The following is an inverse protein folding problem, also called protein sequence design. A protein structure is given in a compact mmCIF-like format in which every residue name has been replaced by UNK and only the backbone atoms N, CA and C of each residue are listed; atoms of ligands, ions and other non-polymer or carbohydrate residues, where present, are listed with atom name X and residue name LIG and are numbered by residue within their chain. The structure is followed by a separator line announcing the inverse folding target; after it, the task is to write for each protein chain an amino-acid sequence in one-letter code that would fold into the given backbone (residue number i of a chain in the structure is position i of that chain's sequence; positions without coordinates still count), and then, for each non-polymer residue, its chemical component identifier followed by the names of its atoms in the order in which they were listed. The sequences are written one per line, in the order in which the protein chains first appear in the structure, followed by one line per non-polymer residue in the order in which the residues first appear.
data_IF_284575893077
#
_entry.id   IF_284575893077
#
_cell.length_a   1.000
_cell.length_b   1.000
_cell.length_c   1.000
_cell.angle_alpha   90.00
_cell.angle_beta   90.00
_cell.angle_gamma   90.00
#
_symmetry.space_group_name_H-M   'P 1'
#
loop_
_entity.id
_entity.type
_entity.pdbx_description
1 polymer ?
#
# COMPACT_ATOMS: atom_id res chain seq x y z
N UNK A 1 0.04 -2.98 -34.25
CA UNK A 1 0.62 -4.37 -34.30
C UNK A 1 0.99 -3.82 -32.63
N UNK A 2 0.53 -4.10 -32.01
CA UNK A 2 -0.97 -5.08 -31.48
C UNK A 2 -0.54 -6.20 -31.74
N UNK A 3 0.21 -7.09 -30.37
CA UNK A 3 -0.38 -8.32 -30.35
C UNK A 3 0.45 -8.54 -28.89
N UNK A 4 -1.05 -9.02 -27.73
CA UNK A 4 -0.30 -9.91 -27.08
C UNK A 4 -0.16 -9.16 -25.44
N UNK A 5 -0.54 -8.62 -24.74
CA UNK A 5 -0.93 -8.66 -23.06
C UNK A 5 -2.23 -9.56 -22.73
N UNK A 6 -1.99 -10.40 -22.73
CA UNK A 6 -3.55 -11.63 -22.59
C UNK A 6 -3.39 -11.15 -20.85
N UNK A 7 -4.94 -10.57 -21.28
CA UNK A 7 -5.62 -9.77 -19.80
C UNK A 7 -6.21 -11.73 -19.11
N UNK A 8 -4.73 -12.00 -18.47
CA UNK A 8 -5.16 -13.03 -17.53
C UNK A 8 -4.03 -13.32 -16.71
N UNK A 9 -3.84 -12.90 -15.37
CA UNK A 9 -3.46 -13.33 -14.57
C UNK A 9 -3.83 -12.02 -13.32
N UNK A 10 -4.87 -12.29 -12.49
CA UNK A 10 -5.15 -11.38 -11.44
C UNK A 10 -4.81 -12.97 -10.62
N UNK A 11 -3.69 -13.18 -10.52
CA UNK A 11 -3.47 -14.08 -9.24
C UNK A 11 -4.26 -14.19 -8.57
N UNK A 12 -4.35 -15.90 -8.22
CA UNK A 12 -5.62 -16.69 -7.71
C UNK A 12 -5.42 -15.90 -6.00
N UNK A 13 -6.56 -15.88 -5.15
CA UNK A 13 -6.79 -14.97 -3.95
C UNK A 13 -5.44 -14.92 -3.33
N UNK A 14 -5.01 -14.45 -1.99
CA UNK A 14 -4.19 -14.82 -1.18
C UNK A 14 -4.36 -16.45 -0.60
N UNK A 15 -3.86 -17.48 -0.34
CA UNK A 15 -4.57 -18.54 0.12
C UNK A 15 -4.81 -18.51 1.50
N UNK A 16 -5.98 -19.06 1.79
CA UNK A 16 -6.10 -18.84 3.25
C UNK A 16 -7.10 -17.71 3.86
N UNK A 17 -7.01 -16.72 2.96
CA UNK A 17 -7.65 -15.27 3.42
C UNK A 17 -9.06 -15.25 3.39
N UNK A 18 -9.25 -14.99 4.35
CA UNK A 18 -10.82 -14.47 4.67
C UNK A 18 -11.25 -13.00 3.30
N UNK A 19 -10.65 -13.11 2.34
CA UNK A 19 -10.39 -11.66 1.51
C UNK A 19 -11.68 -11.27 1.29
N UNK A 20 -12.50 -10.66 1.56
CA UNK A 20 -13.76 -9.46 1.04
C UNK A 20 -14.09 -9.72 -0.81
N UNK A 21 -15.11 -10.26 -1.31
CA UNK A 21 -15.12 -10.70 -2.60
C UNK A 21 -14.89 -9.66 -3.11
N UNK A 22 -14.25 -9.66 -5.18
CA UNK A 22 -14.08 -8.44 -5.69
C UNK A 22 -14.73 -7.52 -6.18
N UNK A 23 -16.24 -8.24 -5.65
CA UNK A 23 -17.06 -6.60 -5.43
C UNK A 23 -17.15 -5.84 -4.45
N UNK A 24 -17.41 -6.31 -3.28
CA UNK A 24 -16.91 -5.39 -2.20
C UNK A 24 -15.81 -4.46 -2.59
N UNK A 25 -14.44 -5.14 -2.88
CA UNK A 25 -13.36 -4.66 -3.07
C UNK A 25 -13.31 -3.13 -3.94
N UNK A 26 -14.14 -3.83 -5.22
CA UNK A 26 -14.25 -2.21 -6.11
C UNK A 26 -15.38 -1.30 -5.50
N UNK A 27 -15.99 -1.97 -4.56
CA UNK A 27 -16.68 -0.85 -3.45
C UNK A 27 -16.23 0.23 -2.56
N UNK A 28 -15.51 -0.45 -2.28
CA UNK A 28 -14.52 0.16 -1.09
C UNK A 28 -13.34 0.83 -1.99
N UNK A 29 -12.72 0.81 -2.91
CA UNK A 29 -11.88 1.29 -4.62
C UNK A 29 -12.32 2.57 -4.57
N UNK A 30 -13.83 2.48 -4.84
CA UNK A 30 -14.38 3.97 -5.22
C UNK A 30 -14.74 4.61 -4.15
N UNK A 31 -15.30 4.29 -3.06
CA UNK A 31 -15.36 5.49 -1.93
C UNK A 31 -14.28 5.73 -1.65
N UNK A 32 -13.19 5.26 -1.51
CA UNK A 32 -11.91 5.34 -0.90
C UNK A 32 -11.05 6.71 -1.51
N UNK A 33 -11.17 5.95 -2.90
CA UNK A 33 -11.17 7.67 -4.07
C UNK A 33 -11.74 8.89 -3.83
N UNK A 34 -12.82 8.29 -4.09
CA UNK A 34 -13.73 9.67 -3.99
C UNK A 34 -13.22 10.49 -2.83
N UNK A 35 -13.28 9.49 -1.51
CA UNK A 35 -12.84 10.43 0.42
C UNK A 35 -11.90 11.50 -0.33
N UNK A 36 -10.66 10.60 -0.54
CA UNK A 36 -9.34 11.04 -0.65
C UNK A 36 -9.51 12.51 -1.69
N UNK A 37 -10.13 12.46 -2.57
CA UNK A 37 -10.07 13.40 -3.61
C UNK A 37 -10.49 14.90 -3.36
N UNK A 38 -11.67 14.19 -2.38
CA UNK A 38 -13.03 15.41 -1.99
C UNK A 38 -12.11 15.77 -0.77
N UNK A 39 -12.01 14.98 0.59
CA UNK A 39 -11.83 15.47 1.78
C UNK A 39 -9.95 15.73 1.67
N UNK A 40 -9.42 14.93 1.06
CA UNK A 40 -8.13 15.21 1.54
C UNK A 40 -7.79 16.09 0.20
N UNK A 41 -8.39 16.42 -0.62
CA UNK A 41 -7.96 17.26 -2.21
C UNK A 41 -6.08 16.59 -2.81
N UNK A 42 -6.08 15.34 -2.73
CA UNK A 42 -5.35 14.61 -3.21
C UNK A 42 -5.95 13.85 -4.59
N UNK A 43 -5.34 14.17 -5.79
CA UNK A 43 -5.83 13.19 -6.76
C UNK A 43 -5.47 11.96 -6.79
N UNK A 44 -6.27 10.87 -7.33
CA UNK A 44 -6.15 9.55 -7.22
C UNK A 44 -6.02 9.32 -8.59
N UNK A 45 -4.69 8.34 -9.36
CA UNK A 45 -4.84 8.38 -10.86
C UNK A 45 -4.41 6.28 -10.92
N UNK A 46 -5.83 5.66 -11.22
CA UNK A 46 -5.58 4.66 -12.09
C UNK A 46 -4.59 4.59 -13.14
N UNK A 47 -3.58 4.08 -13.36
CA UNK A 47 -2.85 4.61 -14.55
C UNK A 47 -2.38 3.51 -14.67
N UNK A 48 -1.32 2.69 -16.42
CA UNK A 48 -0.25 2.25 -16.30
C UNK A 48 1.07 2.43 -15.66
N UNK A 49 1.38 2.09 -14.56
CA UNK A 49 2.56 2.31 -13.52
C UNK A 49 3.77 0.95 -14.29
N UNK A 50 5.05 1.55 -14.48
CA UNK A 50 5.43 0.94 -14.72
C UNK A 50 6.71 -0.29 -13.99
N UNK A 51 6.48 -1.49 -14.44
CA UNK A 51 6.87 -2.31 -13.83
C UNK A 51 8.29 -2.44 -13.36
N UNK A 52 8.35 -2.67 -11.95
CA UNK A 52 8.18 -3.51 -11.48
C UNK A 52 6.76 -3.20 -9.82
N UNK A 53 6.41 -2.14 -10.37
CA UNK A 53 6.14 -1.04 -9.60
C UNK A 53 4.56 -0.99 -9.82
N UNK A 54 3.53 -1.42 -8.84
CA UNK A 54 2.25 -1.52 -8.91
C UNK A 54 1.28 0.44 -8.21
N UNK A 55 2.30 0.78 -7.99
CA UNK A 55 1.63 1.83 -7.33
C UNK A 55 2.79 3.05 -6.83
N UNK A 56 2.63 4.16 -6.52
CA UNK A 56 3.57 5.32 -6.74
C UNK A 56 3.29 6.69 -6.32
N UNK A 57 3.83 7.38 -5.71
CA UNK A 57 3.23 8.73 -4.67
C UNK A 57 4.25 9.78 -4.88
N UNK A 58 3.68 10.94 -5.05
CA UNK A 58 5.12 12.07 -4.65
C UNK A 58 4.78 13.04 -3.36
N UNK A 59 3.68 12.56 -3.05
CA UNK A 59 3.50 13.64 -1.35
C UNK A 59 1.76 14.60 -2.16
N UNK A 60 1.45 14.27 -3.07
CA UNK A 60 0.52 15.71 -3.32
C UNK A 60 -0.56 14.77 -4.54
N UNK A 61 0.16 13.46 -5.25
CA UNK A 61 -1.04 12.53 -5.67
C UNK A 61 -0.53 11.27 -5.50
N UNK A 62 -1.35 10.28 -6.05
CA UNK A 62 -1.64 8.90 -6.03
C UNK A 62 -1.70 7.94 -7.00
N UNK A 63 -0.82 6.99 -7.20
CA UNK A 63 -1.20 6.12 -8.65
C UNK A 63 -1.20 4.83 -8.50
N UNK A 64 -1.85 4.29 -8.89
CA UNK A 64 -2.40 2.90 -8.46
C UNK A 64 -2.18 2.17 -10.04
N UNK A 65 -1.74 1.41 -10.55
CA UNK A 65 -2.03 0.44 -11.39
C UNK A 65 -2.99 -0.05 -11.87
N UNK A 66 -4.06 0.06 -13.08
CA UNK A 66 -5.37 -0.53 -13.06
C UNK A 66 -5.23 -2.17 -13.53
N UNK A 67 -4.00 -2.54 -14.18
CA UNK A 67 -4.07 -3.68 -14.33
C UNK A 67 -4.11 -4.79 -13.42
N UNK A 68 -3.82 -4.44 -12.20
CA UNK A 68 -3.55 -4.99 -10.72
C UNK A 68 -5.33 -5.68 -10.46
N UNK A 69 -5.34 -6.73 -9.65
CA UNK A 69 -6.77 -7.24 -9.18
C UNK A 69 -7.16 -6.25 -7.88
N UNK A 70 -8.49 -6.44 -7.77
CA UNK A 70 -9.22 -5.04 -6.50
C UNK A 70 -8.63 -5.50 -5.65
N UNK A 71 -8.43 -6.49 -5.28
CA UNK A 71 -7.44 -6.43 -3.39
C UNK A 71 -6.50 -6.12 -3.66
N UNK A 72 -5.46 -6.30 -4.73
CA UNK A 72 -4.10 -5.04 -4.81
C UNK A 72 -4.54 -3.83 -4.91
N UNK A 73 -5.80 -3.73 -5.36
CA UNK A 73 -5.48 -2.15 -5.78
C UNK A 73 -6.18 -1.17 -4.51
N UNK A 74 -6.76 -2.09 -3.70
CA UNK A 74 -7.76 -1.94 -2.87
C UNK A 74 -6.50 -1.51 -1.47
N UNK A 75 -5.40 -2.50 -1.38
CA UNK A 75 -4.49 -2.26 -0.53
C UNK A 75 -3.45 -1.17 -0.85
N UNK A 76 -3.00 -1.36 -2.06
CA UNK A 76 -2.31 0.08 -2.24
C UNK A 76 -2.94 1.47 -2.13
N UNK A 77 -3.90 1.70 -2.75
CA UNK A 77 -4.83 2.35 -2.25
C UNK A 77 -4.54 3.06 -1.08
N UNK A 78 -5.25 2.84 0.33
CA UNK A 78 -5.03 2.61 1.35
C UNK A 78 -3.63 2.94 1.85
N UNK A 79 -2.61 2.16 1.66
CA UNK A 79 -1.70 1.91 1.91
C UNK A 79 -0.67 3.41 1.58
N UNK A 80 -0.83 3.55 0.00
CA UNK A 80 -0.07 4.66 -0.32
C UNK A 80 -0.70 5.84 0.06
N UNK A 81 -2.18 6.15 0.52
CA UNK A 81 -2.40 7.24 1.58
C UNK A 81 -1.69 7.18 2.66
N UNK A 82 -1.64 6.06 3.27
CA UNK A 82 -0.73 6.15 4.66
C UNK A 82 0.30 6.76 4.65
N UNK A 83 1.15 6.48 3.79
CA UNK A 83 2.46 7.15 3.34
C UNK A 83 2.23 8.51 2.89
N UNK A 84 1.52 8.99 2.31
CA UNK A 84 0.75 10.31 1.72
C UNK A 84 0.66 11.49 3.08
N UNK A 85 -0.05 10.53 4.18
CA UNK A 85 0.05 11.58 5.46
C UNK A 85 1.58 11.28 6.08
N UNK A 86 2.61 10.32 6.11
CA UNK A 86 3.26 10.52 6.76
C UNK A 86 4.16 11.37 6.30
N UNK A 87 4.55 11.11 4.90
CA UNK A 87 5.28 12.45 4.08
C UNK A 87 5.25 13.94 4.32
N UNK A 88 3.68 13.80 4.10
CA UNK A 88 3.15 15.37 4.36
C UNK A 88 3.41 16.27 5.80
N UNK A 89 3.30 14.61 7.03
CA UNK A 89 3.75 15.43 8.64
C UNK A 89 5.23 15.65 8.90
N UNK A 90 6.24 14.67 7.70
CA UNK A 90 7.65 15.22 7.87
C UNK A 90 7.67 16.19 7.20
N UNK A 91 7.21 16.48 6.46
CA UNK A 91 7.27 17.49 5.18
C UNK A 91 8.94 17.03 4.01
N UNK A 92 8.66 15.91 4.12
CA UNK A 92 9.69 15.32 3.30
C UNK A 92 9.68 13.78 2.80
N UNK A 93 10.13 13.28 1.35
CA UNK A 93 9.99 11.80 1.67
C UNK A 93 11.14 11.32 2.29
N UNK A 94 11.09 9.78 3.09
CA UNK A 94 11.87 9.36 3.77
C UNK A 94 12.91 8.76 2.70
N UNK A 95 13.73 8.46 3.54
CA UNK A 95 15.41 7.78 2.55
C UNK A 95 14.69 6.30 3.02
N UNK A 96 13.40 5.84 3.79
CA UNK A 96 13.76 4.57 4.00
C UNK A 96 13.42 3.21 3.28
N UNK A 97 14.32 2.59 3.13
CA UNK A 97 13.92 1.41 1.33
C UNK A 97 15.00 1.28 0.65
N UNK A 98 15.93 2.58 1.35
CA UNK A 98 17.22 3.38 -0.28
C UNK A 98 18.04 2.55 0.19
N UNK A 99 18.62 2.19 1.30
CA UNK A 99 19.69 0.89 1.05
C UNK A 99 19.63 -0.69 0.50
N UNK A 100 20.90 -0.93 0.19
CA UNK A 100 20.91 -2.25 -1.01
C UNK A 100 20.26 -3.74 0.01
N UNK A 101 19.57 -3.84 -0.78
CA UNK A 101 19.50 -5.13 -0.04
C UNK A 101 20.64 -6.14 0.37
N UNK A 102 20.79 -6.73 1.52
CA UNK A 102 21.52 -7.31 2.52
C UNK A 102 22.45 -6.46 3.44
N UNK A 103 22.50 -4.80 2.86
CA UNK A 103 23.16 -3.89 3.92
C UNK A 103 21.99 -3.39 5.26
N UNK A 104 21.02 -3.83 5.76
CA UNK A 104 19.96 -2.98 6.63
C UNK A 104 20.72 -3.95 7.86
N UNK A 105 20.57 -3.22 8.84
CA UNK A 105 20.59 -3.81 9.93
C UNK A 105 19.52 -4.07 10.88
N UNK A 106 19.76 -4.71 11.89
CA UNK A 106 18.10 -5.27 12.54
C UNK A 106 17.27 -3.57 13.39
N UNK A 107 18.19 -2.74 13.26
CA UNK A 107 17.52 -1.51 13.53
C UNK A 107 16.81 -0.96 12.45
N UNK A 108 17.69 -1.40 11.17
CA UNK A 108 16.85 -0.59 9.94
C UNK A 108 15.98 -1.10 9.64
N UNK A 109 15.76 -2.72 9.80
CA UNK A 109 14.68 -3.38 9.77
C UNK A 109 13.50 -3.11 10.60
N UNK A 110 13.87 -2.93 11.89
CA UNK A 110 12.55 -2.28 12.93
C UNK A 110 11.71 -0.68 12.30
N UNK A 111 13.03 -0.40 12.18
CA UNK A 111 12.41 1.20 11.17
C UNK A 111 11.53 0.66 10.15
N UNK A 112 11.52 -0.01 9.37
CA UNK A 112 10.91 -0.10 7.87
C UNK A 112 10.03 -0.89 8.56
N UNK A 113 9.85 -1.90 9.39
CA UNK A 113 8.40 -2.37 10.13
C UNK A 113 7.29 -1.27 11.07
N UNK A 114 8.29 -0.34 11.39
CA UNK A 114 7.30 0.81 11.78
C UNK A 114 6.62 1.57 11.07
N UNK A 115 7.58 1.98 9.63
CA UNK A 115 7.35 2.67 8.84
C UNK A 115 5.96 2.29 8.22
N UNK A 116 5.83 1.07 7.46
CA UNK A 116 4.88 0.67 6.96
C UNK A 116 3.51 -0.06 7.65
N UNK A 117 4.01 -0.19 8.99
CA UNK A 117 2.78 -0.54 9.49
C UNK A 117 1.67 0.68 10.53
N UNK A 118 2.95 1.56 10.46
CA UNK A 118 1.78 2.72 10.95
C UNK A 118 1.80 4.01 9.40
N UNK A 119 1.58 3.23 8.04
CA UNK A 119 1.45 3.71 6.84
C UNK A 119 -0.35 2.96 6.87
N UNK A 120 -0.19 1.86 7.06
CA UNK A 120 -1.06 0.50 6.92
C UNK A 120 -2.28 1.29 8.01
N UNK A 121 -1.93 1.45 9.40
CA UNK A 121 -2.55 2.35 10.62
C UNK A 121 -3.32 3.58 9.94
N UNK A 122 -2.38 4.57 8.89
CA UNK A 122 -3.39 5.66 8.36
C UNK A 122 -4.64 5.17 7.57
N UNK A 123 -4.00 4.42 7.08
CA UNK A 123 -5.01 3.06 5.67
C UNK A 123 -6.34 2.71 6.06
N UNK A 124 -5.92 2.40 7.82
CA UNK A 124 -6.92 1.46 8.53
C UNK A 124 -8.60 2.98 8.79
N UNK A 125 -7.35 4.27 9.57
CA UNK A 125 -8.11 4.72 9.77
C UNK A 125 -9.01 5.65 8.55
N UNK A 126 -8.52 5.87 7.77
CA UNK A 126 -9.32 6.27 6.18
C UNK A 126 -10.87 5.49 5.71
N UNK A 127 -10.24 4.24 6.17
CA UNK A 127 -11.38 2.93 5.89
C UNK A 127 -12.72 3.24 7.01
N UNK A 128 -12.11 3.83 8.42
CA UNK A 128 -12.94 3.91 9.47
C UNK A 128 -13.24 5.28 9.24
N UNK A 129 -12.72 6.34 8.90
CA UNK A 129 -13.94 7.47 8.28
C UNK A 129 -14.90 7.33 7.39
N UNK A 130 -15.04 5.94 6.50
CA UNK A 130 -16.16 5.92 5.81
C UNK A 130 -17.28 4.63 6.63
N UNK A 131 -17.07 4.37 7.72
CA UNK A 131 -17.81 3.40 8.61
C UNK A 131 -17.02 2.06 7.70
N UNK A 132 -16.43 2.31 7.04
CA UNK A 132 -16.20 0.47 6.64
C UNK A 132 -15.19 -0.20 7.63
N UNK A 133 -15.33 -1.25 8.66
CA UNK A 133 -14.67 -1.87 9.35
C UNK A 133 -15.31 -3.71 9.20
N UNK A 134 -15.50 -3.67 8.04
CA UNK A 134 -15.79 -5.41 8.16
C UNK A 134 -14.09 -5.65 7.25
N UNK A 135 -13.01 -4.69 7.09
CA UNK A 135 -12.12 -5.21 6.33
C UNK A 135 -11.24 -4.83 6.97
N UNK A 136 -10.92 -4.53 8.79
CA UNK A 136 -9.67 -4.58 9.30
C UNK A 136 -9.20 -5.42 9.65
N UNK A 137 -9.88 -6.52 9.57
CA UNK A 137 -8.88 -8.08 9.76
C UNK A 137 -7.93 -8.04 8.36
N UNK A 138 -8.70 -8.30 7.47
CA UNK A 138 -7.87 -8.08 6.05
C UNK A 138 -6.79 -7.13 5.76
N UNK A 139 -6.98 -5.68 5.76
CA UNK A 139 -5.82 -4.90 5.83
C UNK A 139 -4.54 -5.20 6.91
N UNK A 140 -5.19 -5.80 8.14
CA UNK A 140 -4.44 -6.11 8.73
C UNK A 140 -3.22 -6.87 8.75
N UNK A 141 -4.09 -8.28 8.13
CA UNK A 141 -3.12 -9.91 7.36
C UNK A 141 -2.93 -9.09 6.66
N UNK A 142 -2.80 -8.31 5.24
CA UNK A 142 -2.02 -7.91 4.17
C UNK A 142 -1.09 -7.50 4.61
N UNK A 143 -1.20 -6.50 5.30
CA UNK A 143 -0.11 -5.54 6.06
C UNK A 143 1.00 -6.15 6.62
N UNK A 144 0.94 -7.11 7.31
CA UNK A 144 1.84 -8.19 8.19
C UNK A 144 2.31 -8.98 7.29
N UNK A 145 1.96 -9.62 6.36
CA UNK A 145 2.60 -10.28 5.17
C UNK A 145 3.28 -9.16 3.87
N UNK A 146 3.10 -8.17 3.81
CA UNK A 146 3.49 -7.05 3.00
C UNK A 146 5.01 -6.64 4.06
N UNK A 147 4.87 -6.05 5.06
CA UNK A 147 6.10 -5.87 6.22
C UNK A 147 7.09 -7.47 6.31
N UNK A 148 6.45 -8.59 6.35
CA UNK A 148 7.52 -10.00 6.47
C UNK A 148 7.94 -9.86 4.74
N UNK A 149 7.14 -9.46 3.70
CA UNK A 149 7.95 -9.70 2.45
C UNK A 149 9.54 -8.52 2.37
N UNK A 150 9.11 -7.70 2.63
CA UNK A 150 9.64 -6.49 2.65
C UNK A 150 10.92 -6.43 3.75
N UNK A 151 10.80 -6.96 4.78
CA UNK A 151 12.07 -7.27 5.69
C UNK A 151 12.40 -8.65 4.77
N UNK A 152 11.84 -9.63 4.21
CA UNK A 152 12.96 -10.86 3.95
C UNK A 152 13.60 -10.03 2.60
N UNK A 153 13.10 -8.93 1.90
CA UNK A 153 13.43 -8.43 0.37
C UNK A 153 14.88 -7.62 0.84
N UNK A 154 14.37 -7.11 2.03
CA UNK A 154 16.09 -6.18 2.02
C UNK A 154 16.67 -6.47 2.93
N UNK A 155 16.67 -7.92 3.85
CA UNK A 155 17.42 -8.57 4.34
C UNK A 155 18.43 -9.72 3.62
N UNK A 156 17.88 -10.12 2.33
CA UNK A 156 17.89 -11.13 1.54
C UNK A 156 18.36 -10.56 0.06
N UNK A 157 18.13 -9.70 -0.44
CA UNK A 157 17.88 -9.53 -1.82
C UNK A 157 16.94 -10.30 -2.91
N UNK A 158 16.13 -11.26 -2.18
CA UNK A 158 15.37 -12.51 -2.39
C UNK A 158 14.21 -11.88 -2.91
N UNK A 159 13.80 -11.89 -4.09
CA UNK A 159 12.72 -11.51 -4.75
C UNK A 159 12.10 -12.59 -4.98
N UNK A 160 10.64 -13.30 -3.45
CA UNK A 160 10.02 -14.08 -3.53
C UNK A 160 8.56 -13.98 -3.70
N UNK A 161 7.97 -15.06 -3.79
CA UNK A 161 5.92 -14.71 -3.95
C UNK A 161 5.85 -14.39 -2.55
N UNK A 162 5.43 -13.52 -2.55
CA UNK A 162 4.67 -12.63 -1.19
C UNK A 162 3.28 -13.07 -0.27
N UNK A 163 2.69 -14.21 -1.40
CA UNK A 163 2.25 -15.64 -0.82
C UNK A 163 2.70 -15.44 0.20
N UNK A 164 3.47 -16.30 0.18
CA UNK A 164 4.33 -17.04 1.21
C UNK A 164 4.53 -16.56 2.38
N UNK A 165 4.90 -14.86 2.34
CA UNK A 165 4.53 -14.58 4.05
C UNK A 165 2.47 -14.87 4.44
N UNK A 166 1.67 -14.82 3.79
CA UNK A 166 0.05 -14.69 4.31
C UNK A 166 0.08 -15.52 5.73
N UNK A 167 0.03 -14.70 6.52
CA UNK A 167 -1.26 -15.61 7.57
C UNK A 167 -2.17 -14.84 8.30
N UNK A 168 -3.21 -15.38 8.61
CA UNK A 168 -4.35 -15.69 9.09
C UNK A 168 -4.41 -15.20 10.74
N UNK A 169 -5.80 -14.81 11.27
CA UNK A 169 -5.48 -14.72 12.52
C UNK A 169 -4.73 -14.09 13.52
N UNK A 170 -3.59 -12.97 12.80
CA UNK A 170 -2.87 -11.94 13.62
C UNK A 170 -3.32 -11.13 14.25
N UNK A 171 -3.05 -10.42 15.61
CA UNK A 171 -3.40 -9.13 16.30
C UNK A 171 -3.85 -8.07 15.21
N UNK A 172 -4.88 -8.07 14.89
CA UNK A 172 -5.54 -6.62 14.40
C UNK A 172 -4.62 -5.00 14.44
N UNK A 173 -4.38 -4.52 13.64
CA UNK A 173 -3.88 -3.07 13.41
C UNK A 173 -4.95 -2.16 14.62
N UNK A 174 -4.17 -1.35 15.43
CA UNK A 174 -5.19 -0.28 15.79
C UNK A 174 -4.80 1.17 14.71
N UNK A 175 -5.98 1.30 14.13
CA UNK A 175 -6.01 3.17 13.50
C UNK A 175 -4.92 3.91 13.63
N UNK A 176 -4.50 4.47 13.25
CA UNK A 176 -4.05 6.06 13.39
C UNK A 176 -4.71 7.12 13.43
N UNK A 177 -4.71 8.14 13.96
CA UNK A 177 -5.95 9.06 13.53
C UNK A 177 -5.11 9.89 12.64
N UNK A 178 -5.94 10.54 11.88
CA UNK A 178 -5.13 11.15 10.67
C UNK A 178 -5.33 12.75 11.03
N UNK A 179 -4.23 13.14 11.67
CA UNK A 179 -3.92 15.01 11.78
C UNK A 179 -4.20 15.45 10.40
N UNK A 180 -4.25 16.76 10.94
CA UNK A 180 -4.36 18.18 9.50
C UNK A 180 -3.08 18.11 8.78
N UNK A 181 -3.08 18.03 7.60
CA UNK A 181 -2.08 18.25 6.71
C UNK A 181 -2.64 19.09 5.36
N UNK A 182 -1.94 19.63 5.12
CA UNK A 182 -2.06 19.86 3.43
C UNK A 182 -1.27 19.36 2.20
N UNK A 183 -1.44 18.47 1.32
CA UNK A 183 -0.67 17.64 0.63
C UNK A 183 -0.13 18.54 -0.31
N UNK A 184 1.27 18.27 -0.16
CA UNK A 184 2.35 18.73 -1.31
C UNK A 184 3.37 17.96 -1.89
N UNK A 185 3.98 18.42 -2.82
CA UNK A 185 5.14 17.90 -3.66
C UNK A 185 6.33 17.42 -2.89
N UNK A 186 6.95 16.40 -2.80
CA UNK A 186 7.62 15.95 -1.67
C UNK A 186 8.76 15.47 -2.58
N UNK A 187 8.73 14.58 -3.67
CA UNK A 187 9.79 13.82 -4.24
C UNK A 187 9.62 14.33 -6.01
N UNK A 188 10.53 14.44 -6.60
CA UNK A 188 10.64 14.13 -7.97
C UNK A 188 10.38 12.92 -8.34
N UNK A 189 9.77 12.46 -9.48
CA UNK A 189 8.90 11.04 -10.04
C UNK A 189 10.66 10.77 -10.53
N UNK A 190 10.75 9.38 -10.20
CA UNK A 190 11.61 8.45 -10.74
C UNK A 190 12.54 7.41 -10.04
N UNK A 191 11.21 7.43 -9.02
CA UNK A 191 11.88 6.06 -7.91
C UNK A 191 11.10 5.03 -7.85
N UNK A 192 9.70 5.25 -7.87
CA UNK A 192 8.30 4.02 -8.05
C UNK A 192 8.72 4.11 -5.56
N UNK A 193 7.73 3.81 -5.34
CA UNK A 193 7.42 3.37 -4.24
C UNK A 193 7.42 1.66 -4.45
N UNK A 194 7.75 0.96 -3.73
CA UNK A 194 7.55 -0.36 -3.64
C UNK A 194 6.61 -0.92 -2.60
N UNK A 195 5.90 -1.60 -3.28
CA UNK A 195 4.71 -2.36 -2.70
C UNK A 195 4.47 -3.96 -3.72
#
# INVERSE_FOLDING_TARGET
MDENRSSQDAGPPMPGSSAPSPERLQEVIALVRAHIEQRYRIPVRLIDVPAPFVGDLDGEEIWVDYEQSPEIIAFNLAHLFGHTVQWNLLGQAPEIGDKAPGSYSEADLDEVRRYERDASRYGLELLHELGIRDLDAWLSEFSASDIAYLVHFYRTGEKVDHRGFWHSGLPGLAALPIPPFSPKRLKLRSSGVVS
#
